data_IF_956238308296
#
_entry.id   IF_956238308296
#
_cell.length_a   1.000
_cell.length_b   1.000
_cell.length_c   1.000
_cell.angle_alpha   90.00
_cell.angle_beta   90.00
_cell.angle_gamma   90.00
#
_symmetry.space_group_name_H-M   'P 1'
#
loop_
_entity.id
_entity.type
_entity.pdbx_description
1 polymer ?
#
# COMPACT_ATOMS: atom_id res chain seq x y z
N UNK A 1 13.28 -12.45 -15.34
CA UNK A 1 12.38 -12.07 -13.98
C UNK A 1 10.85 -12.09 -13.91
N UNK A 2 10.22 -12.18 -13.18
CA UNK A 2 8.43 -12.44 -13.36
C UNK A 2 8.63 -11.19 -11.84
N UNK A 3 8.23 -10.27 -12.41
CA UNK A 3 7.23 -8.93 -11.98
C UNK A 3 6.29 -9.51 -10.17
N UNK A 4 6.76 -8.51 -9.15
CA UNK A 4 6.32 -8.78 -8.27
C UNK A 4 4.83 -8.63 -8.19
N UNK A 5 4.34 -7.55 -8.94
CA UNK A 5 3.23 -6.77 -9.40
C UNK A 5 3.13 -6.81 -10.69
N UNK A 6 1.97 -6.90 -11.46
CA UNK A 6 2.02 -6.73 -13.25
C UNK A 6 0.49 -6.72 -13.25
N UNK A 7 -0.27 -5.94 -13.58
CA UNK A 7 -1.55 -5.43 -14.00
C UNK A 7 -1.49 -5.34 -15.56
N UNK A 8 -2.57 -5.52 -16.27
CA UNK A 8 -2.85 -5.39 -17.87
C UNK A 8 -4.62 -4.75 -18.11
N UNK A 9 -4.41 -3.68 -18.60
CA UNK A 9 -5.75 -3.07 -18.84
C UNK A 9 -6.29 -3.05 -17.47
N UNK A 10 -6.56 -3.19 -16.30
CA UNK A 10 -7.04 -2.82 -15.42
C UNK A 10 -7.53 -1.72 -15.46
N UNK A 11 -9.47 -2.42 -15.27
CA UNK A 11 -10.30 -1.41 -15.16
C UNK A 11 -11.07 -1.42 -14.18
N UNK A 12 -11.31 -0.71 -13.41
CA UNK A 12 -12.37 -1.00 -12.57
C UNK A 12 -13.92 0.48 -12.70
N UNK A 13 -15.42 0.00 -12.68
CA UNK A 13 -16.63 0.66 -12.82
C UNK A 13 -17.09 0.58 -11.67
N UNK A 14 -17.64 1.34 -11.25
CA UNK A 14 -18.63 1.09 -9.87
C UNK A 14 -19.73 1.51 -10.01
N UNK A 15 -20.93 1.58 -9.96
CA UNK A 15 -22.44 1.99 -9.98
C UNK A 15 -22.94 2.27 -8.51
N UNK A 16 -22.87 3.83 -8.74
CA UNK A 16 -22.94 4.19 -7.26
C UNK A 16 -24.52 5.06 -7.09
N UNK A 17 -25.44 5.31 -6.35
CA UNK A 17 -27.00 5.76 -6.34
C UNK A 17 -27.92 4.72 -6.31
N UNK A 18 -28.86 5.28 -6.39
CA UNK A 18 -29.96 4.67 -6.68
C UNK A 18 -30.15 4.59 -8.57
N UNK A 19 -29.71 5.38 -9.31
CA UNK A 19 -30.05 5.39 -10.33
C UNK A 19 -28.66 4.43 -11.35
N UNK A 20 -27.59 3.91 -10.58
CA UNK A 20 -26.85 3.03 -11.00
C UNK A 20 -25.78 3.99 -11.95
N UNK A 21 -25.43 4.75 -11.28
CA UNK A 21 -24.37 5.98 -12.26
C UNK A 21 -22.97 5.11 -12.54
N UNK A 22 -23.14 5.02 -13.63
CA UNK A 22 -21.31 3.78 -13.36
C UNK A 22 -20.37 5.86 -13.53
N UNK A 23 -19.11 4.93 -12.46
CA UNK A 23 -17.89 5.77 -11.89
C UNK A 23 -17.05 4.79 -12.28
N UNK A 24 -16.13 5.40 -12.99
CA UNK A 24 -15.02 4.75 -13.37
C UNK A 24 -13.50 5.35 -12.40
N UNK A 25 -13.13 4.27 -11.55
CA UNK A 25 -12.56 4.24 -10.70
C UNK A 25 -10.83 3.82 -10.75
N UNK A 26 -10.81 3.07 -11.95
CA UNK A 26 -9.78 2.76 -12.68
C UNK A 26 -10.04 2.83 -14.35
N UNK A 27 -9.36 2.93 -15.48
CA UNK A 27 -8.88 3.11 -16.82
C UNK A 27 -7.85 2.90 -17.38
N UNK A 28 -7.68 0.75 -17.57
CA UNK A 28 -6.50 0.53 -18.68
C UNK A 28 -5.48 1.01 -17.87
N UNK A 29 -5.09 0.54 -16.47
CA UNK A 29 -3.54 0.21 -15.76
C UNK A 29 -3.28 -0.69 -15.94
N UNK A 30 -1.80 -0.25 -16.65
CA UNK A 30 -0.60 -1.14 -17.31
C UNK A 30 0.70 -0.75 -16.04
N UNK A 31 0.89 -1.78 -14.95
CA UNK A 31 1.59 -1.61 -14.15
C UNK A 31 2.52 -2.78 -13.76
N UNK A 32 4.05 -2.41 -13.98
CA UNK A 32 4.91 -3.74 -13.83
C UNK A 32 5.95 -2.77 -12.16
N UNK A 33 5.62 -3.76 -11.35
CA UNK A 33 6.64 -3.61 -10.30
C UNK A 33 7.73 -4.87 -9.83
N UNK A 34 9.20 -4.57 -10.06
CA UNK A 34 10.01 -5.64 -9.89
C UNK A 34 10.41 -5.95 -8.33
N UNK A 35 10.72 -7.06 -7.91
CA UNK A 35 11.20 -8.00 -7.17
C UNK A 35 12.79 -6.96 -6.67
N UNK A 36 12.12 -6.76 -5.11
CA UNK A 36 13.26 -6.22 -4.41
C UNK A 36 13.35 -4.80 -4.45
N UNK A 37 12.46 -3.88 -5.17
CA UNK A 37 12.32 -2.64 -5.10
C UNK A 37 11.05 -2.06 -3.70
N UNK A 38 11.58 -0.70 -3.67
CA UNK A 38 10.38 -0.01 -2.94
C UNK A 38 9.73 0.89 -3.56
N UNK A 39 8.36 0.74 -4.20
CA UNK A 39 7.90 1.63 -5.10
C UNK A 39 6.90 2.15 -4.87
N UNK A 40 7.02 3.68 -4.83
CA UNK A 40 5.71 4.30 -4.67
C UNK A 40 4.80 4.53 -5.65
N UNK A 41 3.25 4.51 -5.05
CA UNK A 41 1.61 4.73 -5.44
C UNK A 41 1.02 5.82 -5.87
N UNK A 42 1.64 7.13 -6.29
CA UNK A 42 1.45 8.36 -5.84
C UNK A 42 -0.15 8.68 -6.78
N UNK A 43 -0.93 9.69 -6.06
CA UNK A 43 -1.90 10.63 -6.58
C UNK A 43 -2.33 11.06 -5.78
N UNK A 44 -3.56 12.15 -6.28
CA UNK A 44 -4.81 12.92 -5.13
C UNK A 44 -5.66 11.36 -4.85
N UNK A 45 -6.25 12.22 -4.02
CA UNK A 45 -7.63 11.41 -3.07
C UNK A 45 -8.42 10.96 -4.38
N UNK A 46 -9.01 10.21 -4.42
CA UNK A 46 -9.88 9.43 -5.39
C UNK A 46 -9.17 9.18 -6.73
N UNK A 47 -7.94 9.01 -7.48
CA UNK A 47 -7.19 8.70 -8.17
C UNK A 47 -7.51 7.25 -8.40
N UNK A 48 -7.51 6.29 -7.48
CA UNK A 48 -7.71 5.16 -7.91
C UNK A 48 -6.61 4.38 -7.11
N UNK A 49 -6.15 4.31 -6.39
CA UNK A 49 -4.71 4.16 -5.41
C UNK A 49 -5.31 2.54 -4.65
N UNK A 50 -6.03 3.22 -3.76
CA UNK A 50 -7.02 2.13 -2.54
C UNK A 50 -7.54 1.02 -3.66
N UNK A 51 -8.07 1.48 -4.54
CA UNK A 51 -8.91 0.65 -5.75
C UNK A 51 -7.83 -0.50 -6.49
N UNK A 52 -7.12 -0.28 -6.60
CA UNK A 52 -5.93 -0.90 -7.52
C UNK A 52 -5.32 -1.73 -6.05
N UNK A 53 -4.97 -1.35 -4.94
CA UNK A 53 -4.60 -2.06 -3.89
C UNK A 53 -5.50 -3.12 -3.38
N UNK A 54 -6.89 -2.87 -3.35
CA UNK A 54 -8.04 -3.45 -3.01
C UNK A 54 -8.02 -4.82 -4.13
N UNK A 55 -8.08 -4.44 -5.67
CA UNK A 55 -8.02 -5.60 -6.26
C UNK A 55 -7.10 -6.28 -6.45
N UNK A 56 -5.41 -5.84 -5.81
CA UNK A 56 -4.41 -6.89 -5.90
C UNK A 56 -4.50 -7.37 -5.00
N UNK A 57 -5.02 -7.07 -3.67
CA UNK A 57 -5.64 -7.97 -2.31
C UNK A 57 -6.73 -8.96 -2.36
N UNK A 58 -7.38 -9.40 -3.38
CA UNK A 58 -8.49 -9.75 -3.84
C UNK A 58 -9.52 -9.38 -3.11
N UNK A 59 -9.53 -8.16 -2.33
CA UNK A 59 -10.76 -7.73 -1.51
C UNK A 59 -11.64 -7.35 -2.63
N UNK A 60 -11.48 -7.04 -3.51
CA UNK A 60 -11.89 -6.44 -4.80
C UNK A 60 -12.15 -6.55 -6.09
N UNK A 61 -13.04 -7.36 -7.02
CA UNK A 61 -13.17 -7.53 -8.46
C UNK A 61 -12.30 -6.29 -9.57
N UNK A 62 -11.38 -7.01 -10.32
CA UNK A 62 -11.49 -5.82 -11.18
C UNK A 62 -12.69 -6.02 -12.11
N UNK A 63 -13.31 -5.01 -13.03
CA UNK A 63 -14.03 -4.99 -14.18
C UNK A 63 -13.84 -5.56 -15.40
N UNK A 64 -12.00 -4.52 -16.08
CA UNK A 64 -11.90 -5.02 -17.12
C UNK A 64 -10.20 -5.24 -16.68
N UNK A 65 -9.69 -6.39 -17.83
CA UNK A 65 -8.42 -6.19 -17.48
C UNK A 65 -7.60 -7.84 -16.23
N UNK A 66 -6.45 -7.56 -15.54
CA UNK A 66 -6.04 -8.64 -15.16
C UNK A 66 -4.97 -8.13 -14.30
N UNK A 67 -5.06 -8.63 -13.14
CA UNK A 67 -3.94 -8.50 -11.74
C UNK A 67 -3.10 -9.28 -11.57
N UNK A 68 -1.42 -9.85 -11.19
CA UNK A 68 -0.83 -10.86 -11.17
C UNK A 68 -0.16 -10.84 -10.08
N UNK A 69 0.12 -11.30 -8.90
CA UNK A 69 1.82 -10.84 -7.80
C UNK A 69 2.17 -12.36 -8.07
N UNK A 70 3.62 -12.14 -8.46
CA UNK A 70 4.34 -12.94 -8.44
C UNK A 70 4.04 -14.01 -10.32
N UNK A 71 3.65 -13.93 -10.98
CA UNK A 71 2.52 -13.99 -12.02
C UNK A 71 1.42 -15.13 -11.99
N UNK A 72 0.80 -15.34 -10.68
CA UNK A 72 -0.14 -16.08 -10.30
C UNK A 72 -1.07 -14.54 -10.35
N UNK A 73 -2.51 -15.05 -10.26
CA UNK A 73 -3.81 -14.37 -10.23
C UNK A 73 -3.74 -13.74 -8.66
N UNK A 74 -4.06 -12.83 -8.60
CA UNK A 74 -3.76 -12.04 -7.27
C UNK A 74 -4.99 -12.45 -6.50
N UNK A 75 -6.40 -12.68 -7.12
CA UNK A 75 -7.26 -13.64 -6.41
C UNK A 75 -6.54 -14.93 -5.95
N UNK A 76 -5.54 -15.78 -6.12
CA UNK A 76 -5.58 -16.76 -5.53
C UNK A 76 -5.12 -16.73 -4.05
N UNK A 77 -5.34 -17.96 -3.41
CA UNK A 77 -5.20 -17.89 -1.91
C UNK A 77 -3.81 -18.10 -1.24
N UNK A 78 -3.22 -18.74 -1.73
CA UNK A 78 -1.53 -19.39 -2.03
C UNK A 78 -0.84 -17.66 -2.01
N UNK A 79 -1.42 -17.08 -3.36
CA UNK A 79 -0.48 -15.95 -3.57
C UNK A 79 -0.47 -14.75 -2.42
N UNK A 80 -1.75 -15.07 -1.71
CA UNK A 80 -1.62 -13.63 -0.77
C UNK A 80 -0.85 -14.26 0.84
N UNK A 81 -0.21 -15.66 0.53
CA UNK A 81 0.20 -16.21 1.98
C UNK A 81 1.95 -15.31 1.83
N UNK A 82 1.80 -14.92 0.55
CA UNK A 82 3.54 -14.46 0.62
C UNK A 82 3.27 -12.69 0.47
N UNK A 83 2.30 -12.27 1.02
CA UNK A 83 2.19 -10.83 0.87
C UNK A 83 1.67 -10.30 1.88
N UNK A 84 2.13 -9.30 3.14
CA UNK A 84 1.84 -8.64 3.81
C UNK A 84 1.06 -7.49 3.59
N UNK A 85 0.40 -7.02 3.77
CA UNK A 85 -0.77 -6.24 3.62
C UNK A 85 -1.46 -4.61 4.78
N UNK A 86 -1.05 -3.74 4.94
CA UNK A 86 -1.53 -2.80 5.90
C UNK A 86 -2.86 -1.95 4.77
N UNK A 87 -3.83 -1.71 5.06
CA UNK A 87 -4.82 -1.18 4.96
C UNK A 87 -4.28 0.71 5.27
N UNK A 88 -4.96 1.47 4.78
CA UNK A 88 -5.17 3.03 5.15
C UNK A 88 -5.97 2.96 6.26
N UNK A 89 -6.77 1.82 6.43
CA UNK A 89 -7.61 2.14 8.31
C UNK A 89 -7.32 0.21 8.97
N UNK A 90 -6.60 -0.16 9.29
CA UNK A 90 -6.62 -1.40 10.09
C UNK A 90 -7.61 -1.55 10.87
N UNK A 91 -8.11 -2.49 11.03
CA UNK A 91 -9.19 -2.80 12.15
C UNK A 91 -9.37 -3.72 12.35
N UNK A 92 -9.27 -3.51 13.73
CA UNK A 92 -8.62 -5.27 14.81
C UNK A 92 -10.18 -5.19 15.90
N UNK A 93 -10.03 -5.85 16.75
CA UNK A 93 -10.67 -6.71 18.10
C UNK A 93 -10.17 -5.41 18.81
N UNK A 94 -11.52 -4.59 19.01
CA UNK A 94 -10.88 -3.86 20.10
C UNK A 94 -10.86 -4.07 21.45
N UNK A 95 -11.37 -5.42 21.99
CA UNK A 95 -10.75 -5.99 23.27
C UNK A 95 -10.13 -7.04 23.35
N UNK A 96 -9.73 -6.87 22.33
CA UNK A 96 -8.17 -7.28 22.36
C UNK A 96 -6.70 -6.44 22.53
N UNK A 97 -5.53 -7.20 22.92
CA UNK A 97 -4.30 -6.28 23.28
C UNK A 97 -3.66 -6.50 21.45
N UNK A 98 -2.73 -5.87 21.68
CA UNK A 98 -1.84 -6.16 20.72
C UNK A 98 -1.10 -7.39 20.50
N UNK A 99 -0.57 -7.86 21.28
CA UNK A 99 -0.14 -9.24 21.79
C UNK A 99 -0.89 -10.15 21.50
N UNK A 100 -2.05 -10.12 21.34
CA UNK A 100 -3.48 -11.33 21.56
C UNK A 100 -3.70 -11.33 20.18
N UNK A 101 -3.52 -10.08 19.43
CA UNK A 101 -4.09 -9.59 17.94
C UNK A 101 -3.15 -10.45 16.97
N UNK A 102 -1.72 -10.15 17.40
CA UNK A 102 -0.86 -10.60 16.37
C UNK A 102 -0.41 -12.05 16.71
N UNK A 103 -0.56 -12.17 18.03
CA UNK A 103 -0.73 -14.13 18.22
C UNK A 103 -1.79 -14.78 17.17
N UNK A 104 -3.15 -14.12 17.17
CA UNK A 104 -4.50 -14.85 16.48
C UNK A 104 -3.87 -14.73 15.17
N UNK A 105 -3.23 -13.60 14.25
CA UNK A 105 -2.61 -13.19 13.03
C UNK A 105 -2.14 -14.67 12.59
N UNK A 106 -0.75 -14.90 13.44
CA UNK A 106 0.18 -15.73 13.77
C UNK A 106 -0.27 -17.00 13.69
N UNK A 107 -1.39 -17.34 14.05
CA UNK A 107 -2.00 -18.59 14.55
C UNK A 107 -2.68 -19.13 12.87
N UNK A 108 -3.31 -17.85 12.11
CA UNK A 108 -3.76 -18.02 10.59
C UNK A 108 -2.90 -18.11 9.38
N UNK A 109 -0.93 -17.63 10.11
CA UNK A 109 -0.56 -17.96 9.14
C UNK A 109 -0.14 -19.44 9.21
N UNK A 110 -0.54 -19.86 10.27
CA UNK A 110 0.07 -21.53 10.89
C UNK A 110 1.72 -21.70 11.10
N UNK A 111 2.02 -20.07 11.55
CA UNK A 111 3.48 -20.16 12.12
C UNK A 111 3.54 -20.78 13.67
N UNK A 112 4.77 -21.47 13.86
CA UNK A 112 5.16 -22.54 14.61
C UNK A 112 4.88 -21.75 16.15
N UNK A 113 5.18 -21.48 16.94
CA UNK A 113 4.35 -20.83 18.75
C UNK A 113 5.71 -20.49 18.79
N UNK A 114 6.97 -21.01 18.78
CA UNK A 114 8.20 -20.00 19.09
C UNK A 114 8.55 -19.24 18.69
N UNK A 115 8.68 -19.76 17.42
CA UNK A 115 8.43 -18.35 15.87
C UNK A 115 7.39 -17.61 16.40
N UNK A 116 6.77 -17.62 16.17
CA UNK A 116 5.35 -16.33 16.16
C UNK A 116 5.76 -15.88 17.28
N UNK A 117 6.08 -16.17 18.59
CA UNK A 117 6.51 -15.72 20.10
C UNK A 117 7.77 -14.83 19.89
N UNK A 118 8.69 -15.14 19.00
CA UNK A 118 9.85 -13.75 18.65
C UNK A 118 9.37 -12.96 17.58
N UNK A 119 8.65 -13.29 16.66
CA UNK A 119 8.27 -12.29 16.01
C UNK A 119 7.52 -11.62 16.61
N UNK A 120 6.47 -11.47 17.16
CA UNK A 120 5.38 -10.70 18.14
C UNK A 120 6.17 -9.83 18.82
N UNK A 121 7.18 -10.54 19.58
CA UNK A 121 8.23 -9.90 20.51
C UNK A 121 9.05 -8.33 19.88
N UNK A 122 9.68 -9.34 19.21
CA UNK A 122 10.53 -7.89 17.76
C UNK A 122 9.71 -7.30 17.40
N UNK A 123 8.35 -7.44 16.48
CA UNK A 123 8.23 -6.05 15.99
C UNK A 123 7.29 -5.16 16.90
N UNK A 124 7.10 -5.77 18.01
CA UNK A 124 6.39 -4.92 19.09
C UNK A 124 7.51 -3.79 19.61
N UNK A 125 8.54 -4.56 20.09
CA UNK A 125 9.65 -3.66 20.06
C UNK A 125 10.01 -2.34 19.28
N UNK A 126 10.14 -3.04 17.10
CA UNK A 126 10.44 -2.31 16.73
C UNK A 126 9.78 -0.83 16.38
N UNK A 127 8.20 -1.18 16.55
CA UNK A 127 6.83 -0.24 16.13
C UNK A 127 6.96 0.41 17.92
N UNK A 128 7.89 0.16 18.86
CA UNK A 128 7.90 0.70 20.08
C UNK A 128 6.77 1.31 20.97
N UNK A 129 6.01 -0.76 20.91
CA UNK A 129 4.75 -0.80 21.34
C UNK A 129 5.01 -1.60 22.58
N UNK A 130 5.97 -2.46 22.79
CA UNK A 130 6.64 -2.73 24.22
C UNK A 130 5.80 -2.96 25.85
N UNK A 131 5.66 -1.52 26.04
CA UNK A 131 5.19 -0.94 26.72
C UNK A 131 3.26 -1.45 27.00
N UNK A 132 2.99 -1.17 25.97
CA UNK A 132 1.32 -1.46 25.81
C UNK A 132 0.97 -2.34 25.04
N UNK A 133 1.84 -3.53 25.01
CA UNK A 133 1.26 -4.94 24.00
C UNK A 133 0.34 -5.56 24.60
N UNK A 134 0.13 -5.44 26.15
CA UNK A 134 -0.76 -6.05 26.99
C UNK A 134 -1.92 -5.16 27.56
N UNK A 135 -1.98 -3.93 26.54
CA UNK A 135 -3.25 -2.61 26.71
C UNK A 135 -4.21 -3.48 25.35
N UNK A 136 -5.61 -3.15 25.81
CA UNK A 136 -6.41 -3.45 24.64
C UNK A 136 -6.48 -2.39 23.94
N UNK A 137 -7.05 -2.63 22.38
CA UNK A 137 -6.46 -1.93 21.32
C UNK A 137 -7.62 -0.76 21.37
N UNK A 138 -8.59 -0.59 22.19
CA UNK A 138 -9.56 0.08 22.58
C UNK A 138 -9.38 1.63 23.07
N UNK A 139 -7.82 1.40 23.44
CA UNK A 139 -7.07 2.72 24.34
C UNK A 139 -6.01 2.80 23.36
N UNK A 140 -5.79 2.34 22.36
CA UNK A 140 -4.61 2.95 21.43
C UNK A 140 -5.23 4.50 20.65
N UNK A 141 -4.74 5.03 20.74
CA UNK A 141 -4.53 6.61 19.12
C UNK A 141 -4.54 5.47 17.78
N UNK A 142 -5.08 6.44 16.84
CA UNK A 142 -4.89 6.22 15.08
C UNK A 142 -3.66 5.35 14.68
N UNK A 143 -2.23 6.56 15.59
CA UNK A 143 -1.12 6.12 15.32
C UNK A 143 -0.55 4.59 16.14
N UNK A 144 -1.04 4.34 17.11
CA UNK A 144 -0.45 3.60 17.49
C UNK A 144 -1.64 1.95 16.45
N UNK A 145 -2.77 2.04 16.23
CA UNK A 145 -3.23 0.96 15.38
C UNK A 145 -2.72 0.76 14.27
N UNK A 146 -1.86 1.63 13.76
CA UNK A 146 -1.37 2.07 12.56
C UNK A 146 0.11 1.59 12.63
N UNK A 147 0.58 1.33 13.53
CA UNK A 147 1.65 0.67 14.21
C UNK A 147 1.79 -1.05 14.38
N UNK A 148 0.86 -1.56 14.81
CA UNK A 148 0.07 -2.95 15.06
C UNK A 148 -0.37 -3.65 13.71
N UNK A 149 -0.88 -2.90 12.57
CA UNK A 149 -0.96 -2.80 11.58
C UNK A 149 0.10 -3.39 10.48
N UNK A 150 1.44 -2.86 11.04
CA UNK A 150 2.21 -2.81 10.17
C UNK A 150 2.90 -3.92 10.69
N UNK A 151 2.92 -3.96 12.22
CA UNK A 151 3.24 -5.05 12.67
C UNK A 151 2.42 -6.66 12.08
N UNK A 152 1.29 -6.53 11.73
CA UNK A 152 0.60 -7.50 11.56
C UNK A 152 1.08 -8.06 10.00
N UNK A 153 1.33 -7.01 8.85
CA UNK A 153 1.57 -6.70 7.89
C UNK A 153 3.04 -7.92 7.34
N UNK A 154 4.05 -7.75 8.52
CA UNK A 154 5.84 -8.09 8.30
C UNK A 154 5.34 -9.56 9.42
N UNK A 155 4.58 -9.65 10.06
CA UNK A 155 4.31 -11.21 10.89
C UNK A 155 5.39 -12.25 10.51
N UNK A 156 4.41 -12.88 9.36
CA UNK A 156 4.71 -13.69 8.74
C UNK A 156 5.97 -13.92 7.72
N UNK A 157 6.82 -12.78 8.10
CA UNK A 157 7.96 -12.41 6.47
C UNK A 157 7.42 -12.71 5.34
N UNK A 158 6.81 -11.49 5.09
CA UNK A 158 6.03 -11.26 3.19
C UNK A 158 7.71 -11.27 2.32
N UNK A 159 7.25 -11.78 1.28
CA UNK A 159 8.47 -11.61 -0.06
C UNK A 159 7.29 -10.03 -0.76
N UNK A 160 6.52 -9.73 -0.73
CA UNK A 160 5.72 -8.45 -1.03
C UNK A 160 5.18 -7.76 0.28
N UNK A 161 4.98 -6.77 0.27
CA UNK A 161 4.68 -5.90 1.61
C UNK A 161 3.81 -4.68 0.64
N UNK A 162 2.54 -4.75 1.09
CA UNK A 162 1.92 -3.50 0.07
C UNK A 162 1.50 -2.93 1.44
N UNK A 163 1.34 -1.50 1.48
CA UNK A 163 0.43 -0.65 2.21
C UNK A 163 0.13 0.53 1.51
N UNK A 164 -1.34 0.22 2.08
CA UNK A 164 -2.14 1.94 1.64
C UNK A 164 -2.14 3.06 2.63
N UNK A 165 -1.22 4.05 2.41
CA UNK A 165 -1.19 5.16 3.50
C UNK A 165 -0.91 4.86 4.12
N UNK A 166 0.64 4.19 4.64
CA UNK A 166 1.28 3.79 6.05
C UNK A 166 1.38 4.75 6.94
N UNK A 167 2.25 6.09 6.25
CA UNK A 167 2.47 7.31 7.10
C UNK A 167 1.25 7.90 7.29
N UNK A 168 -0.66 7.95 7.28
CA UNK A 168 -1.32 8.71 7.20
C UNK A 168 -1.44 9.00 8.81
N UNK A 169 -1.68 10.04 9.31
CA UNK A 169 -2.10 10.40 10.67
C UNK A 169 -1.17 10.30 11.71
N UNK A 170 0.06 9.76 11.42
CA UNK A 170 1.65 9.42 12.43
C UNK A 170 1.77 11.26 12.55
N UNK A 171 2.24 11.16 13.88
CA UNK A 171 3.29 12.54 14.30
C UNK A 171 4.53 12.00 13.76
N UNK A 172 5.69 13.33 13.60
CA UNK A 172 6.74 13.06 12.65
C UNK A 172 7.42 12.31 13.27
N UNK A 173 7.86 11.39 14.46
CA UNK A 173 8.34 10.49 15.22
C UNK A 173 7.77 8.76 14.52
N UNK A 174 6.30 8.66 14.59
CA UNK A 174 5.81 7.51 14.06
C UNK A 174 5.85 7.10 12.49
N UNK A 175 6.01 8.50 12.27
CA UNK A 175 6.90 8.31 10.17
C UNK A 175 7.80 8.02 10.32
N UNK A 176 9.12 8.85 10.97
CA UNK A 176 10.70 8.14 10.71
C UNK A 176 10.16 6.61 11.11
N UNK A 177 9.37 6.19 12.41
CA UNK A 177 9.88 4.86 12.08
C UNK A 177 9.15 3.94 11.17
N UNK A 178 8.11 3.94 10.50
CA UNK A 178 7.79 3.45 9.75
C UNK A 178 8.73 3.24 8.22
N UNK A 179 8.84 4.63 8.00
CA UNK A 179 10.46 4.73 7.04
C UNK A 179 11.30 4.06 6.91
N UNK A 180 11.75 3.91 8.51
CA UNK A 180 12.93 3.14 8.61
C UNK A 180 12.70 1.68 8.72
N UNK A 181 11.12 1.05 8.71
CA UNK A 181 10.74 -0.01 9.01
C UNK A 181 10.87 -0.47 7.25
N UNK A 182 10.28 0.03 6.77
CA UNK A 182 10.08 0.06 4.64
C UNK A 182 11.63 -0.21 4.86
N UNK A 183 12.34 0.98 4.95
CA UNK A 183 13.96 0.66 3.82
C UNK A 183 14.87 -0.64 4.29
N UNK A 184 14.55 -0.56 5.94
CA UNK A 184 14.78 -2.12 6.65
C UNK A 184 14.51 -3.49 5.59
N UNK A 185 13.27 -2.90 5.05
CA UNK A 185 12.34 -4.41 4.16
C UNK A 185 13.07 -4.65 2.66
N UNK A 186 12.89 -3.38 2.43
CA UNK A 186 13.73 -2.99 1.09
C UNK A 186 15.38 -3.91 0.74
N UNK A 187 16.16 -2.99 2.19
CA UNK A 187 17.30 -3.81 2.28
C UNK A 187 17.52 -5.43 2.77
N UNK A 188 16.66 -5.98 3.36
CA UNK A 188 16.23 -6.92 3.30
C UNK A 188 15.82 -7.81 2.04
N UNK A 189 16.04 -7.24 0.51
CA UNK A 189 15.33 -7.68 -0.30
C UNK A 189 13.67 -8.65 -0.54
N UNK A 190 13.27 -7.47 0.10
CA UNK A 190 11.78 -8.07 0.15
C UNK A 190 11.30 -6.66 -0.88
N UNK A 191 10.24 -6.97 -1.98
CA UNK A 191 9.63 -5.93 -2.63
C UNK A 191 8.45 -5.35 -1.47
N UNK A 192 8.96 -3.59 -1.67
CA UNK A 192 7.51 -2.90 -1.06
C UNK A 192 6.86 -2.05 -1.73
N UNK A 193 5.61 -2.05 -1.85
CA UNK A 193 4.58 -1.20 -2.69
C UNK A 193 3.79 -0.47 -1.61
N UNK A 194 3.61 0.89 -1.72
CA UNK A 194 2.97 1.41 -0.84
C UNK A 194 2.09 2.93 -1.99
N UNK A 195 1.27 3.26 -1.53
CA UNK A 195 0.48 4.26 -2.08
C UNK A 195 1.06 5.38 -1.03
N UNK A 196 0.85 6.29 -1.71
CA UNK A 196 1.01 8.08 -0.99
C UNK A 196 0.29 9.47 -1.38
N UNK A 197 0.06 10.01 -0.87
CA UNK A 197 -0.26 11.63 -0.96
C UNK A 197 0.75 12.90 -0.46
N UNK A 198 1.89 11.73 0.67
CA UNK A 198 2.87 12.83 1.27
C UNK A 198 4.06 12.61 0.26
N UNK A 199 4.85 13.18 -0.57
CA UNK A 199 5.44 12.96 -1.62
C UNK A 199 6.86 13.26 -0.89
N UNK A 200 7.22 14.27 0.15
CA UNK A 200 8.88 13.70 1.09
C UNK A 200 9.02 12.01 1.21
N UNK A 201 7.82 11.27 1.76
CA UNK A 201 8.14 10.43 1.81
C UNK A 201 8.47 9.50 0.97
N UNK A 202 7.78 9.46 -0.33
CA UNK A 202 8.23 9.21 -1.72
C UNK A 202 9.61 8.97 -2.15
N UNK A 203 10.11 10.36 -1.99
CA UNK A 203 11.07 10.74 -2.50
C UNK A 203 12.69 10.18 -1.62
N UNK A 204 11.95 9.67 -0.44
CA UNK A 204 13.02 9.47 0.53
C UNK A 204 12.80 8.02 0.68
N UNK A 205 12.08 7.36 0.08
CA UNK A 205 12.41 5.99 0.19
C UNK A 205 12.09 4.99 -1.19
N UNK A 206 11.80 5.70 -1.89
CA UNK A 206 11.41 4.66 -3.39
C UNK A 206 12.56 5.04 -4.84
N UNK A 207 12.43 3.60 -5.29
CA UNK A 207 13.30 3.42 -6.61
C UNK A 207 12.27 4.16 -6.91
N UNK A 208 11.67 3.65 -7.55
CA UNK A 208 10.14 4.14 -8.89
C UNK A 208 9.13 4.39 -8.25
N UNK A 209 8.16 4.88 -9.09
CA UNK A 209 7.01 5.78 -8.48
C UNK A 209 6.18 5.59 -9.79
N UNK A 210 4.84 5.45 -9.77
CA UNK A 210 3.82 5.90 -10.83
C UNK A 210 3.18 6.81 -10.35
N UNK A 211 2.56 7.69 -11.05
CA UNK A 211 1.28 9.07 -11.14
C UNK A 211 0.21 8.61 -11.63
N UNK A 212 -0.57 8.46 -10.34
CA UNK A 212 -1.73 7.85 -10.95
C UNK A 212 -3.06 9.52 -11.21
N UNK A 213 -3.82 9.83 -11.76
CA UNK A 213 -4.86 10.81 -11.68
C UNK A 213 -6.08 10.48 -12.53
N UNK A 214 -6.74 10.80 -12.01
CA UNK A 214 -8.11 10.33 -12.65
C UNK A 214 -8.47 8.82 -12.95
N UNK A 215 -7.64 7.71 -12.40
CA UNK A 215 -8.02 6.54 -12.59
C UNK A 215 -6.95 6.09 -13.76
N UNK A 216 -5.83 7.18 -14.34
CA UNK A 216 -5.31 6.50 -15.09
C UNK A 216 -3.65 6.59 -14.70
N UNK A 217 -2.64 5.98 -15.02
CA UNK A 217 -1.39 6.34 -15.12
C UNK A 217 -1.12 7.27 -16.07
N UNK A 218 -0.58 7.86 -15.58
CA UNK A 218 0.23 9.11 -16.14
C UNK A 218 1.75 9.22 -16.42
N UNK A 219 2.27 8.65 -15.34
CA UNK A 219 3.59 8.66 -15.51
C UNK A 219 4.34 7.78 -14.88
N UNK A 220 5.22 6.46 -15.35
CA UNK A 220 6.13 5.65 -14.51
C UNK A 220 7.39 5.06 -14.61
N UNK A 221 8.63 5.70 -13.51
CA UNK A 221 9.69 5.24 -13.80
C UNK A 221 10.76 5.34 -12.51
N UNK A 222 11.91 5.06 -12.79
CA UNK A 222 12.47 5.88 -11.53
C UNK A 222 12.69 6.89 -10.99
N UNK A 223 12.80 7.04 -10.27
CA UNK A 223 12.28 8.13 -9.08
C UNK A 223 13.12 9.49 -9.52
N UNK A 224 14.76 9.17 -9.83
CA UNK A 224 15.58 10.32 -10.32
C UNK A 224 14.88 10.45 -11.97
N UNK A 225 14.33 9.55 -12.54
CA UNK A 225 14.37 10.17 -14.31
C UNK A 225 12.40 10.95 -14.07
N UNK A 226 11.74 10.57 -13.11
CA UNK A 226 11.13 11.18 -12.91
C UNK A 226 10.91 12.96 -12.50
N UNK A 227 11.78 13.18 -11.55
CA UNK A 227 11.84 14.46 -11.66
C UNK A 227 12.99 15.05 -11.98
N UNK A 228 13.87 14.31 -12.87
CA UNK A 228 14.85 14.66 -13.92
C UNK A 228 14.77 16.20 -14.26
N UNK A 229 13.82 16.23 -14.96
CA UNK A 229 13.70 17.94 -15.36
C UNK A 229 13.01 18.81 -14.42
N UNK A 230 12.38 18.43 -13.64
CA UNK A 230 11.58 19.34 -12.79
C UNK A 230 12.42 19.54 -11.25
N UNK A 231 11.41 20.28 -10.42
CA UNK A 231 12.17 20.93 -9.02
C UNK A 231 11.67 19.86 -8.38
N UNK A 232 10.55 19.17 -8.45
CA UNK A 232 10.29 18.04 -7.42
C UNK A 232 9.36 17.16 -7.73
N UNK A 233 8.88 15.85 -6.75
CA UNK A 233 7.69 15.40 -7.22
C UNK A 233 6.44 15.42 -7.08
N UNK A 234 6.46 16.75 -6.10
CA UNK A 234 4.95 17.64 -6.40
C UNK A 234 4.79 18.59 -7.66
N UNK A 235 5.86 19.05 -8.12
CA UNK A 235 5.75 20.11 -9.64
C UNK A 235 5.01 18.96 -10.50
N UNK A 236 6.16 17.60 -10.31
CA UNK A 236 5.44 16.35 -11.58
C UNK A 236 3.73 15.96 -11.63
N UNK A 237 3.52 15.84 -9.98
CA UNK A 237 2.13 15.48 -10.13
C UNK A 237 1.00 17.14 -9.92
N UNK A 238 1.70 18.25 -9.68
CA UNK A 238 0.50 19.19 -10.08
C UNK A 238 0.53 19.68 -11.67
N UNK A 239 1.39 19.68 -12.30
CA UNK A 239 1.72 19.20 -13.96
C UNK A 239 0.49 18.48 -14.28
N UNK A 240 0.77 17.21 -14.16
CA UNK A 240 -0.48 15.53 -14.59
C UNK A 240 -1.70 16.04 -14.28
N UNK A 241 -1.87 16.57 -13.21
CA UNK A 241 -2.75 16.85 -12.37
C UNK A 241 -4.09 18.39 -13.34
N UNK A 242 -3.20 19.18 -13.99
CA UNK A 242 -3.47 20.21 -14.83
C UNK A 242 -3.52 19.72 -16.19
N UNK A 243 -3.14 18.80 -16.73
CA UNK A 243 -3.53 18.54 -17.99
C UNK A 243 -4.99 17.97 -17.73
N UNK A 244 -5.48 17.16 -16.63
CA UNK A 244 -6.33 16.58 -16.91
C UNK A 244 -7.73 17.44 -16.76
N UNK A 245 -7.22 18.33 -15.81
CA UNK A 245 -8.53 19.53 -15.68
C UNK A 245 -8.86 20.34 -17.68
N UNK A 246 -7.77 20.45 -18.14
CA UNK A 246 -7.87 21.05 -19.50
C UNK A 246 -8.18 20.60 -20.31
N UNK A 247 -8.04 18.95 -20.36
CA UNK A 247 -8.80 17.72 -21.14
C UNK A 247 -10.29 17.79 -20.97
N UNK A 248 -10.43 17.99 -19.78
CA UNK A 248 -12.03 17.51 -19.09
C UNK A 248 -12.63 19.52 -19.58
N UNK A 249 -12.11 20.40 -20.06
CA UNK A 249 -13.02 21.64 -20.16
C UNK A 249 -12.85 21.57 -22.04
N UNK A 250 -12.06 21.15 -22.40
CA UNK A 250 -12.21 20.85 -24.00
C UNK A 250 -13.29 20.03 -24.17
N UNK A 251 -13.85 18.83 -24.03
CA UNK A 251 -14.51 17.59 -24.00
C UNK A 251 -15.80 18.37 -24.11
N UNK A 252 -15.95 19.40 -22.98
CA UNK A 252 -17.37 19.66 -23.03
C UNK A 252 -18.23 21.02 -23.68
N UNK A 253 -17.64 21.55 -25.28
CA UNK A 253 -17.71 22.37 -26.18
C UNK A 253 -17.86 21.35 -27.54
#
# INVERSE_FOLDING_TARGET
MTAAISTEKLGKIYRVGFFMRKVEGLRDLDLQVQPGEAFGFIGPNGAGKTTTIKILMGLQGATTGTARIFGEDCTNANTRRRVGFLPERPYFYEHLTAREVLHFYGQLFEMPIELRRERVRVLLERVKLTRFADVTLAKYSKGMLQRVGLCQALLHDPELIVLDEPMSGLDPVGRALVRDLILEQREAGKTVFFSSHILSDVEAICDRVAILVDGQLRECGALADVVADRDSLESVLVGEMSKVTDESTLGVL
#
